data_IF_260341964786
#
_entry.id   IF_260341964786
#
_cell.length_a   1.000
_cell.length_b   1.000
_cell.length_c   1.000
_cell.angle_alpha   90.00
_cell.angle_beta   90.00
_cell.angle_gamma   90.00
#
_symmetry.space_group_name_H-M   'P 1'
#
loop_
_entity.id
_entity.type
_entity.pdbx_description
1 polymer ?
#
# COMPACT_ATOMS: atom_id res chain seq x y z
N UNK A 1 -26.66 -45.23 56.36
CA UNK A 1 -25.81 -44.37 57.17
C UNK A 1 -24.22 -44.17 56.43
N UNK A 2 -23.62 -42.98 56.95
CA UNK A 2 -22.70 -41.72 56.43
C UNK A 2 -23.03 -41.23 55.31
N UNK A 3 -23.21 -39.87 55.53
CA UNK A 3 -22.22 -38.31 55.68
C UNK A 3 -21.61 -38.27 54.19
N UNK A 4 -21.98 -37.31 53.38
CA UNK A 4 -21.80 -36.19 53.77
C UNK A 4 -20.31 -35.38 53.18
N UNK A 5 -20.56 -34.70 51.76
CA UNK A 5 -19.87 -33.03 51.53
C UNK A 5 -20.29 -32.14 51.04
N UNK A 6 -21.31 -31.47 51.08
CA UNK A 6 -21.28 -30.42 49.65
C UNK A 6 -20.24 -29.39 49.99
N UNK A 7 -19.35 -29.15 49.03
CA UNK A 7 -18.52 -28.19 48.83
C UNK A 7 -18.91 -26.65 48.22
N UNK A 8 -19.35 -26.61 49.17
CA UNK A 8 -20.09 -24.52 48.80
C UNK A 8 -19.41 -23.80 48.11
N UNK A 9 -19.12 -23.75 47.14
CA UNK A 9 -18.01 -22.88 46.36
C UNK A 9 -19.11 -21.19 46.17
N UNK A 10 -18.66 -20.18 46.63
CA UNK A 10 -19.14 -19.05 46.37
C UNK A 10 -18.60 -18.22 45.69
N UNK A 11 -18.89 -18.03 44.42
CA UNK A 11 -18.89 -16.95 43.50
C UNK A 11 -19.02 -15.50 43.91
N UNK A 12 -17.99 -14.51 43.81
CA UNK A 12 -18.57 -12.76 43.98
C UNK A 12 -18.56 -12.88 42.78
N UNK A 13 -19.81 -12.49 42.13
CA UNK A 13 -20.57 -11.56 41.48
C UNK A 13 -19.71 -10.21 41.20
N UNK A 14 -18.66 -10.01 40.42
CA UNK A 14 -18.22 -8.72 40.16
C UNK A 14 -19.03 -8.29 39.10
N UNK A 15 -19.91 -7.35 39.34
CA UNK A 15 -20.64 -6.68 38.75
C UNK A 15 -19.84 -5.43 37.26
N UNK A 16 -19.47 -6.07 36.67
CA UNK A 16 -18.94 -4.95 36.02
C UNK A 16 -19.94 -3.89 34.88
N UNK A 17 -20.23 -2.82 35.20
CA UNK A 17 -20.39 -1.87 34.82
C UNK A 17 -20.16 -2.05 33.19
N UNK A 18 -20.84 -1.74 31.82
CA UNK A 18 -20.99 -1.33 31.06
C UNK A 18 -20.91 0.13 30.80
N UNK A 19 -20.08 0.69 30.57
CA UNK A 19 -19.80 1.84 30.40
C UNK A 19 -20.54 1.93 28.84
N UNK A 20 -21.75 2.41 28.13
CA UNK A 20 -21.74 2.06 26.37
C UNK A 20 -20.88 3.43 25.94
N UNK A 21 -19.61 3.13 25.85
CA UNK A 21 -19.16 4.24 25.09
C UNK A 21 -19.56 4.35 23.46
N UNK A 22 -20.17 5.16 23.26
CA UNK A 22 -20.31 5.78 21.85
C UNK A 22 -19.45 5.79 20.80
N UNK A 23 -19.24 4.55 19.92
CA UNK A 23 -18.00 3.98 19.16
C UNK A 23 -17.83 5.88 18.60
N UNK A 24 -16.68 6.21 18.70
CA UNK A 24 -16.29 7.31 17.73
C UNK A 24 -16.16 7.25 16.03
N UNK A 25 -17.13 7.60 15.81
CA UNK A 25 -17.38 7.79 14.36
C UNK A 25 -15.73 7.81 13.42
N UNK A 26 -15.03 7.39 13.22
CA UNK A 26 -13.59 7.45 12.94
C UNK A 26 -13.78 8.16 11.41
N UNK A 27 -13.27 8.70 11.40
CA UNK A 27 -12.52 9.71 10.15
C UNK A 27 -12.57 8.78 8.98
N UNK A 28 -13.06 9.03 7.87
CA UNK A 28 -12.44 7.90 6.84
C UNK A 28 -11.00 8.11 6.25
N UNK A 29 -10.86 6.72 6.68
CA UNK A 29 -9.08 5.92 6.26
C UNK A 29 -8.29 6.86 5.55
N UNK A 30 -7.51 7.44 5.45
CA UNK A 30 -6.67 8.29 4.79
C UNK A 30 -5.35 7.42 4.70
N UNK A 31 -5.32 6.06 4.19
CA UNK A 31 -3.76 5.02 3.87
C UNK A 31 -3.54 5.86 2.87
N UNK A 32 -2.40 6.08 2.81
CA UNK A 32 -1.71 6.81 1.73
C UNK A 32 -1.56 7.71 0.91
N UNK A 33 -2.09 8.34 2.26
CA UNK A 33 -3.01 10.18 1.92
C UNK A 33 -4.05 10.47 0.65
N UNK A 34 -4.47 9.36 0.36
CA UNK A 34 -5.70 9.29 -0.48
C UNK A 34 -7.00 9.47 -0.17
N UNK A 35 -7.96 10.59 -1.13
CA UNK A 35 -9.40 10.22 -0.55
C UNK A 35 -9.90 8.75 -1.42
N UNK A 36 -10.76 8.30 -1.03
CA UNK A 36 -11.60 6.91 -1.49
C UNK A 36 -11.84 7.50 -3.04
N UNK A 37 -12.01 8.46 -3.20
CA UNK A 37 -12.32 8.89 -4.93
C UNK A 37 -11.55 8.81 -5.75
N UNK A 38 -10.48 9.54 -4.85
CA UNK A 38 -8.90 9.29 -5.62
C UNK A 38 -8.42 7.95 -6.07
N UNK A 39 -8.53 7.36 -5.06
CA UNK A 39 -7.75 6.19 -4.79
C UNK A 39 -8.31 5.21 -5.55
N UNK A 40 -9.51 5.38 -5.94
CA UNK A 40 -10.37 4.77 -7.04
C UNK A 40 -10.10 4.69 -8.31
N UNK A 41 -9.93 6.48 -8.31
CA UNK A 41 -9.73 6.94 -9.73
C UNK A 41 -8.14 6.27 -10.51
N UNK A 42 -7.39 6.46 -9.06
CA UNK A 42 -5.53 5.86 -8.87
C UNK A 42 -5.53 4.64 -9.33
N UNK A 43 -6.57 3.81 -9.18
CA UNK A 43 -6.56 1.93 -8.97
C UNK A 43 -6.75 1.50 -10.07
N UNK A 44 -7.97 2.36 -11.06
CA UNK A 44 -7.92 2.38 -12.23
C UNK A 44 -7.62 2.83 -13.69
N UNK A 45 -6.79 3.34 -12.99
CA UNK A 45 -5.61 4.22 -13.93
C UNK A 45 -4.64 3.52 -13.87
N UNK A 46 -4.16 2.77 -12.76
CA UNK A 46 -2.82 1.91 -12.51
C UNK A 46 -3.31 0.36 -13.35
N UNK A 47 -4.44 -0.04 -13.61
CA UNK A 47 -4.47 -1.05 -13.69
C UNK A 47 -4.66 -0.98 -15.70
N UNK A 48 -4.88 0.33 -15.90
CA UNK A 48 -4.86 0.71 -17.48
C UNK A 48 -3.11 1.01 -17.89
N UNK A 49 -2.44 1.31 -16.92
CA UNK A 49 -1.32 2.25 -17.99
C UNK A 49 -0.50 1.33 -17.08
N UNK A 50 -0.57 1.47 -15.85
CA UNK A 50 1.05 0.94 -15.25
C UNK A 50 1.04 -0.59 -15.61
N UNK A 51 -0.12 -1.20 -14.78
CA UNK A 51 -0.01 -2.74 -14.90
C UNK A 51 0.35 -3.33 -16.23
N UNK A 52 -0.22 -3.32 -17.59
CA UNK A 52 0.62 -3.87 -18.49
C UNK A 52 1.48 -3.88 -18.68
N UNK A 53 2.43 -3.03 -18.28
CA UNK A 53 3.90 -2.79 -18.58
C UNK A 53 4.78 -3.29 -17.12
N UNK A 54 4.19 -4.33 -15.93
CA UNK A 54 4.40 -4.75 -14.86
C UNK A 54 4.09 -6.45 -15.28
N UNK A 55 2.98 -6.66 -15.24
CA UNK A 55 2.43 -7.92 -15.54
C UNK A 55 2.99 -8.79 -17.04
N UNK A 56 2.84 -7.85 -17.45
CA UNK A 56 2.95 -8.30 -19.55
C UNK A 56 3.82 -9.22 -19.64
N UNK A 57 3.73 -10.57 -20.05
CA UNK A 57 5.10 -11.48 -20.31
C UNK A 57 5.37 -11.48 -21.61
N UNK A 58 4.91 -10.51 -22.57
CA UNK A 58 5.71 -10.72 -23.83
C UNK A 58 6.54 -9.18 -24.01
N UNK A 59 6.35 -8.06 -22.91
CA UNK A 59 7.27 -7.42 -22.93
C UNK A 59 8.81 -7.15 -22.17
N UNK A 60 8.37 -8.63 -21.33
CA UNK A 60 9.89 -8.43 -20.40
C UNK A 60 9.72 -10.29 -20.26
N UNK A 61 10.60 -11.08 -20.11
CA UNK A 61 10.06 -13.00 -20.24
C UNK A 61 10.01 -13.25 -19.00
N UNK A 62 9.39 -12.20 -17.91
CA UNK A 62 9.65 -12.61 -16.52
C UNK A 62 8.90 -11.41 -15.93
N UNK A 63 8.10 -10.69 -16.10
CA UNK A 63 7.31 -9.26 -15.73
C UNK A 63 8.18 -8.91 -14.68
N UNK A 64 7.92 -7.66 -13.81
CA UNK A 64 7.77 -7.80 -12.53
C UNK A 64 7.61 -9.66 -11.61
N UNK A 65 6.60 -9.81 -12.38
CA UNK A 65 5.85 -11.03 -11.26
C UNK A 65 6.49 -12.13 -11.17
N UNK A 66 7.48 -12.65 -11.94
CA UNK A 66 7.85 -13.82 -12.04
C UNK A 66 9.26 -13.09 -10.73
N UNK A 67 9.73 -12.40 -10.48
CA UNK A 67 10.24 -12.10 -9.09
C UNK A 67 9.87 -11.46 -7.94
N UNK A 68 8.58 -11.45 -8.33
CA UNK A 68 7.78 -10.87 -6.97
C UNK A 68 6.41 -11.56 -6.33
N UNK A 69 6.58 -12.94 -6.82
CA UNK A 69 5.62 -13.78 -6.88
C UNK A 69 5.15 -13.87 -5.41
N UNK A 70 3.79 -14.66 -4.64
CA UNK A 70 3.71 -14.75 -3.52
C UNK A 70 4.49 -16.69 -3.67
N UNK A 71 5.71 -16.90 -3.62
CA UNK A 71 6.34 -17.94 -3.44
C UNK A 71 7.95 -17.75 -3.04
N UNK A 72 8.32 -18.94 -2.84
CA UNK A 72 9.63 -19.04 -2.73
C UNK A 72 10.57 -18.68 -3.37
N UNK A 73 10.38 -18.58 -4.80
CA UNK A 73 11.35 -17.79 -5.70
C UNK A 73 11.30 -16.26 -5.08
N UNK A 74 10.77 -15.37 -4.73
CA UNK A 74 10.57 -14.34 -4.11
C UNK A 74 11.50 -13.85 -3.44
N UNK A 75 12.86 -13.29 -4.14
CA UNK A 75 14.15 -12.54 -4.08
C UNK A 75 13.98 -10.77 -3.00
N UNK A 76 12.80 -10.97 -2.58
CA UNK A 76 12.43 -9.55 -2.78
C UNK A 76 11.06 -9.25 -1.24
N UNK A 77 11.42 -8.46 -0.54
CA UNK A 77 10.32 -8.11 -0.11
C UNK A 77 8.83 -7.60 -0.73
N UNK A 78 9.14 -7.32 -1.74
CA UNK A 78 7.56 -6.81 -2.48
C UNK A 78 7.10 -8.01 -2.82
N UNK A 79 5.84 -8.24 -2.64
CA UNK A 79 5.09 -9.27 -3.14
C UNK A 79 4.00 -8.55 -3.93
N UNK A 80 3.92 -9.45 -5.14
CA UNK A 80 2.74 -8.65 -5.89
C UNK A 80 1.73 -10.05 -5.95
N UNK A 81 0.61 -9.15 -6.13
CA UNK A 81 -0.32 -9.84 -5.63
C UNK A 81 -1.05 -9.95 -7.53
N UNK A 82 -2.11 -10.91 -7.46
CA UNK A 82 -3.06 -11.55 -8.83
C UNK A 82 -3.42 -9.97 -9.32
N UNK A 83 -4.27 -9.13 -8.26
CA UNK A 83 -5.39 -8.03 -8.73
C UNK A 83 -4.46 -6.93 -8.71
N UNK A 84 -4.71 -6.37 -10.58
CA UNK A 84 -4.08 -5.08 -10.25
C UNK A 84 -4.16 -3.76 -9.06
N UNK A 85 -5.65 -4.08 -8.76
CA UNK A 85 -6.70 -3.21 -7.80
C UNK A 85 -5.67 -3.11 -6.43
N UNK A 86 -5.37 -4.55 -5.87
CA UNK A 86 -4.86 -5.27 -4.69
C UNK A 86 -3.21 -4.79 -4.77
N UNK A 87 -2.53 -4.74 -5.67
CA UNK A 87 -0.86 -4.43 -6.57
C UNK A 87 -0.71 -2.98 -5.69
N UNK A 88 -1.87 -2.23 -6.65
CA UNK A 88 -2.06 -0.85 -6.60
C UNK A 88 -2.05 -0.06 -5.21
N UNK A 89 -2.86 -1.17 -4.12
CA UNK A 89 -2.72 -0.52 -2.82
C UNK A 89 -1.67 -0.95 -1.65
N UNK A 90 -1.72 -2.20 -2.23
CA UNK A 90 -0.04 -2.33 -1.21
C UNK A 90 1.02 -1.63 -1.52
N UNK A 91 1.34 -0.92 -2.51
CA UNK A 91 2.32 -0.18 -3.73
C UNK A 91 2.35 0.96 -2.81
N UNK A 92 0.96 1.76 -2.62
CA UNK A 92 0.73 3.05 -2.49
C UNK A 92 0.89 2.79 -0.83
N UNK A 93 0.44 1.90 0.52
CA UNK A 93 0.46 1.84 1.51
C UNK A 93 2.02 1.77 2.22
N UNK A 94 2.60 0.79 1.31
CA UNK A 94 4.18 0.46 1.53
C UNK A 94 5.29 1.32 0.82
N UNK A 95 4.33 2.88 0.38
CA UNK A 95 5.38 3.73 0.12
C UNK A 95 6.40 3.75 -1.56
N UNK A 96 6.27 2.68 -2.12
CA UNK A 96 7.13 2.47 -3.47
C UNK A 96 6.55 3.75 -4.61
N UNK A 97 5.69 4.34 -4.26
CA UNK A 97 5.35 5.39 -5.16
C UNK A 97 5.51 6.89 -4.49
N UNK A 98 7.21 6.31 -3.38
CA UNK A 98 7.71 7.90 -2.75
C UNK A 98 8.36 8.48 -3.36
N UNK A 99 8.95 9.63 -3.78
CA UNK A 99 10.20 10.22 -4.19
C UNK A 99 11.36 9.88 -3.36
N UNK A 100 11.50 9.87 -1.95
CA UNK A 100 12.57 9.66 -1.07
C UNK A 100 12.85 8.45 -1.01
N UNK A 101 12.24 6.98 -1.19
CA UNK A 101 11.92 6.15 -1.01
C UNK A 101 13.10 4.78 -2.07
N UNK A 102 14.27 4.42 -1.74
CA UNK A 102 14.97 3.51 -2.38
C UNK A 102 15.05 2.46 -3.10
N UNK A 103 13.62 2.17 -2.43
CA UNK A 103 13.15 0.90 -3.28
C UNK A 103 12.01 1.29 -3.94
N UNK A 104 11.58 2.78 -3.80
CA UNK A 104 10.15 3.06 -4.93
C UNK A 104 10.51 2.43 -6.35
N UNK A 105 9.51 2.23 -7.00
CA UNK A 105 9.04 1.57 -8.59
C UNK A 105 9.81 1.98 -9.58
N UNK A 106 10.08 3.79 -9.28
CA UNK A 106 10.72 4.61 -10.53
C UNK A 106 12.02 4.77 -9.94
N UNK A 107 12.48 4.73 -8.75
CA UNK A 107 14.08 5.08 -8.70
C UNK A 107 14.29 3.24 -9.40
N UNK A 108 13.82 1.82 -8.82
CA UNK A 108 14.55 0.63 -9.25
C UNK A 108 14.79 0.73 -10.91
N UNK A 109 13.68 0.82 -11.62
CA UNK A 109 13.23 0.69 -12.72
C UNK A 109 13.90 1.91 -13.65
N UNK A 110 14.08 3.04 -12.97
CA UNK A 110 15.00 4.18 -13.73
C UNK A 110 16.49 4.08 -13.37
N UNK A 111 16.80 3.61 -12.72
CA UNK A 111 18.67 3.20 -12.00
C UNK A 111 19.59 3.52 -12.72
N UNK A 112 20.48 4.15 -13.51
CA UNK A 112 21.59 4.60 -14.23
C UNK A 112 22.59 3.25 -13.93
N UNK A 113 22.78 2.42 -12.56
CA UNK A 113 23.61 1.14 -12.85
C UNK A 113 22.73 -0.38 -12.77
N UNK A 114 22.81 -0.70 -13.86
CA UNK A 114 22.44 -2.43 -14.17
C UNK A 114 22.17 -2.89 -13.14
N UNK A 115 23.17 -3.48 -12.46
CA UNK A 115 23.43 -3.59 -10.96
C UNK A 115 21.94 -3.19 -9.73
N UNK A 116 21.55 -2.04 -10.13
CA UNK A 116 20.37 -2.02 -9.09
C UNK A 116 19.39 -1.26 -9.98
N UNK A 117 19.30 -1.73 -11.55
CA UNK A 117 17.72 -1.33 -12.16
C UNK A 117 17.52 -3.00 -12.19
N UNK A 118 15.75 -2.70 -12.20
CA UNK A 118 14.77 -3.31 -12.17
C UNK A 118 14.41 -3.42 -13.77
N UNK A 119 13.76 -4.56 -14.01
CA UNK A 119 14.25 -5.31 -13.84
C UNK A 119 15.59 -5.86 -14.04
N UNK A 120 16.53 -7.18 -13.86
CA UNK A 120 17.38 -7.41 -13.42
C UNK A 120 17.67 -8.15 -14.88
N UNK A 121 19.08 -7.85 -15.39
CA UNK A 121 19.99 -8.75 -16.68
C UNK A 121 19.53 -10.30 -16.39
N UNK A 122 18.96 -10.73 -17.66
CA UNK A 122 18.57 -10.75 -18.96
C UNK A 122 17.34 -9.88 -19.29
N UNK A 123 16.89 -9.51 -18.45
CA UNK A 123 15.23 -8.89 -18.85
C UNK A 123 15.22 -7.97 -19.40
N UNK A 124 14.30 -7.49 -20.01
CA UNK A 124 14.42 -6.16 -20.76
C UNK A 124 14.23 -5.26 -19.80
N UNK A 125 14.85 -3.81 -19.82
CA UNK A 125 14.62 -3.06 -19.33
C UNK A 125 13.74 -2.02 -19.86
N UNK A 126 12.76 -1.55 -18.72
CA UNK A 126 12.11 -0.33 -19.07
C UNK A 126 12.26 1.23 -20.55
N UNK A 127 11.51 0.69 -21.28
CA UNK A 127 12.13 1.86 -22.51
C UNK A 127 11.49 3.10 -21.65
N UNK A 128 12.45 4.40 -22.41
CA UNK A 128 12.03 5.92 -21.44
C UNK A 128 10.27 6.47 -21.73
N UNK A 129 9.94 5.61 -22.48
CA UNK A 129 8.61 6.08 -22.60
C UNK A 129 7.43 5.24 -21.52
N UNK A 130 8.04 4.14 -21.38
CA UNK A 130 7.45 3.49 -20.18
C UNK A 130 7.67 3.71 -18.71
N UNK A 131 9.07 4.62 -18.80
CA UNK A 131 8.91 5.18 -17.42
C UNK A 131 8.81 6.87 -17.60
N UNK A 132 8.69 7.08 -18.25
CA UNK A 132 7.76 8.93 -18.51
C UNK A 132 6.32 8.52 -17.85
N UNK A 133 5.48 7.42 -18.53
CA UNK A 133 4.47 6.82 -18.48
C UNK A 133 4.40 6.73 -16.81
N UNK A 134 5.14 5.67 -16.33
CA UNK A 134 5.22 5.97 -14.61
C UNK A 134 5.21 6.75 -13.56
N UNK A 135 6.76 7.60 -14.35
CA UNK A 135 6.85 9.23 -13.97
C UNK A 135 5.53 10.01 -13.72
N UNK A 136 5.14 9.83 -14.51
CA UNK A 136 3.83 11.04 -14.82
C UNK A 136 2.50 10.80 -13.62
N UNK A 137 2.77 9.27 -13.76
CA UNK A 137 1.71 8.48 -12.97
C UNK A 137 1.81 8.99 -11.12
N UNK A 138 3.17 8.94 -10.95
CA UNK A 138 3.40 8.85 -9.56
C UNK A 138 3.52 10.53 -9.28
N UNK A 139 4.05 11.39 -10.49
CA UNK A 139 3.93 12.98 -9.88
C UNK A 139 2.64 13.31 -9.83
N UNK A 140 1.41 13.24 -10.32
CA UNK A 140 0.19 13.45 -10.38
C UNK A 140 -0.83 12.73 -8.84
N UNK A 141 -0.28 11.97 -8.71
CA UNK A 141 -0.48 10.89 -7.50
C UNK A 141 0.27 11.60 -6.08
N UNK A 142 1.21 11.58 -6.11
CA UNK A 142 1.75 12.94 -5.06
C UNK A 142 1.22 14.78 -5.24
N UNK A 143 0.85 14.77 -6.28
CA UNK A 143 0.28 16.12 -6.48
C UNK A 143 -1.12 15.94 -5.81
N UNK A 144 -1.83 14.72 -5.65
CA UNK A 144 -3.20 14.75 -4.81
C UNK A 144 -2.94 14.76 -3.21
N UNK A 145 -1.93 13.96 -2.98
CA UNK A 145 -1.51 13.37 -1.59
C UNK A 145 -1.24 14.98 -1.14
N UNK A 146 -0.42 15.85 -1.27
CA UNK A 146 0.22 17.20 -1.22
C UNK A 146 -0.97 17.75 -0.68
N UNK A 147 -2.00 18.30 -1.45
CA UNK A 147 -3.17 19.07 -1.57
C UNK A 147 -4.04 18.52 -0.65
N UNK A 148 -4.31 17.01 -0.25
CA UNK A 148 -5.53 16.61 1.11
C UNK A 148 -4.53 17.26 2.20
N UNK A 149 -2.97 16.95 2.30
CA UNK A 149 -2.01 16.93 3.41
C UNK A 149 -2.42 19.00 3.73
N UNK A 150 -2.31 19.44 2.91
CA UNK A 150 -2.39 21.07 2.69
C UNK A 150 -3.80 21.62 2.88
N UNK A 151 -4.94 20.80 2.95
CA UNK A 151 -6.13 21.17 3.07
C UNK A 151 -6.61 20.64 4.58
N UNK A 152 -5.70 20.20 5.13
CA UNK A 152 -6.24 19.06 6.18
C UNK A 152 -5.01 19.77 7.87
N UNK A 153 -4.24 20.77 7.44
CA UNK A 153 -3.64 21.52 8.39
C UNK A 153 -4.31 22.65 9.07
N UNK A 154 -4.29 22.51 10.58
CA UNK A 154 -5.14 23.44 11.18
C UNK A 154 -4.43 24.70 10.75
N UNK A 155 -5.60 26.19 10.40
CA UNK A 155 -5.26 27.26 10.15
C UNK A 155 -4.65 27.62 11.59
N UNK A 156 -3.66 27.88 11.86
CA UNK A 156 -2.99 28.39 13.27
C UNK A 156 -3.94 30.14 12.60
N UNK A 157 -4.03 30.45 14.21
CA UNK A 157 -4.98 31.59 14.07
C UNK A 157 -3.60 32.82 14.02
N UNK A 158 -3.92 33.65 12.88
CA UNK A 158 -3.43 34.57 12.95
C UNK A 158 -3.28 35.35 14.23
N UNK A 159 -2.41 35.56 14.71
CA UNK A 159 -2.42 36.76 16.03
C UNK A 159 -2.26 37.67 15.35
N UNK A 160 -3.36 38.92 15.84
CA UNK A 160 -3.54 40.10 15.38
C UNK A 160 -2.18 41.16 15.70
#
# INVERSE_FOLDING_TARGET
>A
MRRSIRLLLLIPIVALSVVAGESPKSAPDTAGGLTDTDRIMFARRFARSIWPMMAEPNLTEKGCLACHRDDQSNTSPLVLLDSPSAVFASLLEEGYFDRNNPSAILTRVAHKNEKFRMPPVPARSWSQEEVRTLRTFIEELNAKRIRKESSLAPQLPTRP
#
